data_IF_942225631130
#
_entry.id   IF_942225631130
#
_cell.length_a   1.000
_cell.length_b   1.000
_cell.length_c   1.000
_cell.angle_alpha   90.00
_cell.angle_beta   90.00
_cell.angle_gamma   90.00
#
_symmetry.space_group_name_H-M   'P 1'
#
loop_
_entity.id
_entity.type
_entity.pdbx_description
1 polymer ?
#
# COMPACT_ATOMS: atom_id res chain seq x y z
N UNK A 1 0.50 -16.37 -10.97
CA UNK A 1 0.91 -15.25 -12.05
C UNK A 1 2.24 -15.51 -12.61
N UNK A 2 3.18 -14.69 -13.39
CA UNK A 2 4.28 -14.87 -14.22
C UNK A 2 4.97 -13.32 -13.94
N UNK A 3 5.68 -13.12 -13.45
CA UNK A 3 6.72 -11.60 -14.00
C UNK A 3 7.55 -11.81 -14.42
N UNK A 4 8.17 -10.78 -15.06
CA UNK A 4 9.51 -10.90 -15.55
C UNK A 4 9.94 -9.47 -16.40
N UNK A 5 11.69 -9.57 -15.77
CA UNK A 5 12.51 -8.45 -15.87
C UNK A 5 13.11 -8.72 -15.12
N UNK A 6 13.73 -7.40 -14.49
CA UNK A 6 15.24 -7.76 -13.47
C UNK A 6 14.22 -8.56 -11.93
N UNK A 7 14.79 -9.34 -11.54
CA UNK A 7 14.38 -9.73 -10.22
C UNK A 7 14.39 -9.10 -9.20
N UNK A 8 15.49 -8.40 -9.15
CA UNK A 8 15.97 -7.80 -7.80
C UNK A 8 14.84 -6.13 -8.31
N UNK A 9 13.42 -6.08 -9.07
CA UNK A 9 13.08 -4.77 -9.27
C UNK A 9 11.58 -5.59 -9.58
N UNK A 10 11.10 -7.12 -9.05
CA UNK A 10 10.21 -7.68 -8.77
C UNK A 10 9.85 -8.28 -10.18
N UNK A 11 10.67 -8.52 -11.39
CA UNK A 11 10.41 -9.81 -12.33
C UNK A 11 10.95 -11.42 -12.12
N UNK A 12 10.59 -11.34 -10.53
CA UNK A 12 10.83 -12.53 -10.21
C UNK A 12 9.57 -13.02 -9.33
N UNK A 13 8.87 -13.88 -9.18
CA UNK A 13 7.90 -13.82 -8.28
C UNK A 13 7.56 -15.47 -7.50
N UNK A 14 8.57 -16.38 -8.18
CA UNK A 14 8.95 -17.60 -7.90
C UNK A 14 8.99 -18.43 -6.83
N UNK A 15 9.70 -16.94 -5.30
CA UNK A 15 9.64 -17.40 -3.90
C UNK A 15 8.00 -17.35 -3.38
N UNK A 16 6.87 -16.71 -4.31
CA UNK A 16 5.72 -16.62 -3.81
C UNK A 16 4.37 -17.28 -4.83
N UNK A 17 5.11 -18.14 -5.66
CA UNK A 17 4.42 -18.66 -6.38
C UNK A 17 3.28 -19.45 -6.12
N UNK A 18 3.26 -20.16 -5.28
CA UNK A 18 2.58 -20.48 -4.26
C UNK A 18 1.76 -20.36 -3.34
N UNK A 19 1.95 -18.87 -3.41
CA UNK A 19 0.94 -17.62 -2.96
C UNK A 19 -0.20 -17.08 -3.90
N UNK A 20 0.60 -16.78 -4.91
CA UNK A 20 -0.16 -16.27 -5.99
C UNK A 20 -1.41 -17.15 -6.68
N UNK A 21 -2.06 -17.47 -5.93
CA UNK A 21 -3.68 -18.10 -6.97
C UNK A 21 -4.50 -17.68 -6.35
N UNK A 22 -5.65 -17.87 -7.53
CA UNK A 22 -6.93 -17.23 -7.20
C UNK A 22 -6.34 -15.49 -7.58
N UNK A 23 -5.71 -14.77 -8.05
CA UNK A 23 -5.37 -13.39 -8.12
C UNK A 23 -6.45 -12.73 -9.02
N UNK A 24 -6.95 -11.74 -8.22
CA UNK A 24 -7.83 -10.83 -9.25
C UNK A 24 -7.34 -9.73 -9.72
N UNK A 25 -6.52 -9.25 -8.94
CA UNK A 25 -5.90 -7.91 -9.30
C UNK A 25 -4.09 -7.78 -8.91
N UNK A 26 -3.68 -7.06 -9.40
CA UNK A 26 -1.89 -6.50 -9.22
C UNK A 26 -1.84 -5.21 -9.02
N UNK A 27 -1.29 -4.64 -8.49
CA UNK A 27 -0.60 -3.19 -8.26
C UNK A 27 1.01 -3.17 -8.23
N UNK A 28 1.29 -1.99 -8.88
CA UNK A 28 2.88 -2.10 -9.09
C UNK A 28 3.45 -0.71 -8.48
N UNK A 29 4.35 -1.08 -8.21
CA UNK A 29 5.18 0.29 -7.68
C UNK A 29 6.76 0.65 -8.58
N UNK A 30 7.22 1.05 -8.48
CA UNK A 30 9.24 1.44 -9.49
C UNK A 30 9.69 -0.03 -9.27
N UNK A 31 9.47 -0.76 -8.39
CA UNK A 31 10.12 -1.69 -8.51
C UNK A 31 9.52 -3.41 -7.27
N UNK A 32 8.10 -3.13 -7.23
CA UNK A 32 7.44 -4.68 -6.65
C UNK A 32 6.04 -4.14 -7.05
N UNK A 33 5.34 -5.71 -6.60
CA UNK A 33 4.06 -5.51 -6.78
C UNK A 33 3.53 -5.92 -5.72
N UNK A 34 2.15 -6.02 -5.80
CA UNK A 34 1.09 -6.65 -4.63
C UNK A 34 -0.22 -7.18 -5.80
N UNK A 35 -0.33 -8.19 -5.20
CA UNK A 35 -1.65 -9.08 -5.91
C UNK A 35 -2.40 -9.13 -4.82
N UNK A 36 -3.56 -8.64 -4.93
CA UNK A 36 -5.28 -9.26 -4.29
C UNK A 36 -5.59 -10.26 -5.13
N UNK A 37 -5.68 -11.40 -3.99
CA UNK A 37 -6.58 -12.71 -4.34
C UNK A 37 -7.83 -12.41 -3.87
N UNK A 38 -8.63 -13.52 -4.37
CA UNK A 38 -10.37 -13.70 -4.49
C UNK A 38 -10.44 -14.17 -2.79
N UNK A 39 -9.54 -14.65 -1.93
CA UNK A 39 -9.82 -14.36 -0.57
C UNK A 39 -10.14 -13.15 0.36
N UNK A 40 -9.42 -12.02 -0.38
CA UNK A 40 -9.55 -10.61 -0.11
C UNK A 40 -7.90 -10.62 0.86
N UNK A 41 -7.22 -11.50 0.26
CA UNK A 41 -5.82 -11.54 1.15
C UNK A 41 -4.83 -11.03 -0.11
N UNK A 42 -3.60 -10.21 0.49
CA UNK A 42 -2.67 -9.36 -0.37
C UNK A 42 -1.46 -10.55 0.09
N UNK A 43 -0.85 -10.40 -1.04
CA UNK A 43 0.74 -10.90 -1.22
C UNK A 43 1.58 -10.10 -2.59
N UNK A 44 2.68 -9.87 -1.43
CA UNK A 44 3.91 -8.50 -2.19
C UNK A 44 5.24 -9.34 -2.38
N UNK A 45 5.73 -9.29 -3.54
CA UNK A 45 6.68 -9.15 -4.21
C UNK A 45 7.96 -8.07 -4.31
N UNK A 46 9.30 -8.07 -4.82
CA UNK A 46 10.22 -7.19 -5.44
C UNK A 46 10.97 -6.47 -4.24
N UNK A 47 10.62 -5.37 -4.51
CA UNK A 47 11.93 -4.95 -3.79
C UNK A 47 11.21 -4.28 -1.90
N UNK A 48 11.85 -5.03 -1.15
CA UNK A 48 11.74 -4.31 0.50
C UNK A 48 11.28 -2.70 -0.07
N UNK A 49 11.93 -1.64 -0.27
CA UNK A 49 12.34 -0.74 0.68
C UNK A 49 11.40 0.33 -0.42
N UNK A 50 10.50 -0.72 -1.49
CA UNK A 50 9.39 -0.32 -2.88
C UNK A 50 7.84 -0.95 -2.33
N UNK A 51 7.81 -1.60 -1.11
CA UNK A 51 6.78 -2.32 -1.03
C UNK A 51 6.46 -3.63 -1.32
N UNK A 52 7.42 -4.15 -1.46
CA UNK A 52 7.64 -6.25 -2.15
C UNK A 52 7.64 -6.37 -0.62
N UNK A 53 7.76 -6.01 0.69
CA UNK A 53 7.67 -6.75 2.07
C UNK A 53 6.33 -5.81 2.33
N UNK A 54 5.40 -6.87 2.90
CA UNK A 54 4.01 -6.82 3.80
C UNK A 54 3.63 -7.30 5.08
N UNK A 55 4.79 -7.83 5.36
CA UNK A 55 4.71 -8.71 6.26
C UNK A 55 4.05 -8.50 7.93
N UNK A 56 4.51 -6.98 8.19
CA UNK A 56 4.28 -6.50 9.02
C UNK A 56 2.99 -6.13 9.22
N UNK A 57 2.28 -6.30 8.06
CA UNK A 57 0.46 -5.24 8.33
C UNK A 57 -0.05 -6.43 7.68
N UNK A 58 0.26 -8.03 8.00
CA UNK A 58 -0.45 -9.24 7.07
C UNK A 58 -1.79 -9.24 8.26
N UNK A 59 -1.68 -8.64 9.10
CA UNK A 59 -2.93 -9.53 10.16
C UNK A 59 -4.03 -7.86 9.93
N UNK A 60 -3.39 -7.08 8.99
CA UNK A 60 -4.11 -5.81 8.98
C UNK A 60 -5.10 -5.81 7.80
N UNK A 61 -4.19 -6.93 6.18
CA UNK A 61 -4.25 -7.08 5.12
C UNK A 61 -5.40 -8.35 4.88
N UNK A 62 -6.58 -8.40 4.98
CA UNK A 62 -8.08 -9.37 4.83
C UNK A 62 -8.89 -8.16 4.12
N UNK A 63 -9.90 -9.21 3.37
CA UNK A 63 -11.45 -8.23 2.97
C UNK A 63 -10.50 -7.22 2.45
N UNK A 64 -9.30 -7.09 1.85
CA UNK A 64 -9.17 -6.10 0.90
C UNK A 64 -10.17 -5.95 -0.20
N UNK A 65 -10.35 -5.09 -0.83
CA UNK A 65 -11.32 -5.01 -2.40
C UNK A 65 -10.56 -4.18 -3.32
N UNK A 66 -9.29 -3.32 -3.20
CA UNK A 66 -8.86 -2.33 -3.58
C UNK A 66 -7.33 -2.52 -3.83
N UNK A 67 -6.44 -2.50 -4.21
CA UNK A 67 -4.59 -2.09 -3.96
C UNK A 67 -4.76 -0.86 -5.05
N UNK A 68 -3.84 0.45 -5.07
CA UNK A 68 -3.22 1.00 -5.87
C UNK A 68 -1.53 1.31 -5.45
N UNK A 69 -0.94 1.25 -6.44
CA UNK A 69 0.53 1.33 -5.81
C UNK A 69 1.03 2.96 -6.33
N UNK A 70 2.08 3.61 -5.96
CA UNK A 70 2.73 4.88 -6.01
C UNK A 70 4.21 4.03 -6.31
N UNK A 71 4.92 5.03 -6.49
CA UNK A 71 6.41 5.04 -6.87
C UNK A 71 7.25 3.85 -5.91
N UNK A 72 6.94 4.31 -4.59
CA UNK A 72 7.25 3.55 -3.55
C UNK A 72 6.79 3.03 -2.13
N UNK A 73 5.35 2.69 -2.26
CA UNK A 73 4.54 2.58 -1.52
C UNK A 73 2.91 1.66 -2.11
N UNK A 74 2.67 1.29 -1.31
CA UNK A 74 1.11 0.82 -1.40
C UNK A 74 -0.44 1.34 -0.84
N UNK A 75 -1.12 1.20 -1.23
CA UNK A 75 -2.15 1.59 -0.22
C UNK A 75 -3.41 0.24 -0.69
N UNK A 76 -3.91 -0.17 0.48
CA UNK A 76 -5.39 -1.41 0.11
C UNK A 76 -6.33 -0.49 1.10
N UNK A 77 -7.32 -0.86 0.59
CA UNK A 77 -8.89 -0.79 0.67
C UNK A 77 -9.34 -2.18 1.13
N UNK A 78 -9.85 -2.20 2.52
CA UNK A 78 -10.56 -3.23 3.50
C UNK A 78 -12.15 -2.74 3.21
N UNK A 79 -12.82 -3.71 3.15
CA UNK A 79 -14.43 -3.74 3.05
C UNK A 79 -15.22 -3.23 4.25
N UNK A 80 -13.86 -3.10 5.68
CA UNK A 80 -14.32 -2.13 6.75
C UNK A 80 -14.82 -0.19 6.48
N UNK A 81 -13.60 -0.08 4.83
CA UNK A 81 -13.44 1.01 4.45
C UNK A 81 -12.25 1.61 4.95
N UNK A 82 -11.30 0.80 5.91
CA UNK A 82 -10.06 1.36 6.09
C UNK A 82 -8.91 1.10 5.36
N UNK A 83 -7.81 1.58 5.40
CA UNK A 83 -6.65 2.07 4.35
C UNK A 83 -5.32 1.58 4.94
N UNK A 84 -4.84 0.90 4.28
CA UNK A 84 -3.84 0.19 4.98
C UNK A 84 -2.85 0.50 3.63
N UNK A 85 -1.40 1.12 4.60
CA UNK A 85 -0.84 1.51 4.02
C UNK A 85 0.62 1.12 3.87
N UNK A 86 1.80 0.70 2.67
CA UNK A 86 3.02 0.19 3.65
C UNK A 86 4.42 0.41 2.42
N UNK A 87 5.50 0.57 2.42
CA UNK A 87 6.49 0.98 1.59
C UNK A 87 6.62 2.24 2.23
N UNK A 88 7.84 3.04 1.56
CA UNK A 88 7.98 3.89 1.63
C UNK A 88 7.74 5.80 1.22
N UNK A 89 7.02 6.34 2.40
CA UNK A 89 6.82 7.81 1.85
C UNK A 89 7.97 8.30 2.46
N UNK A 90 8.52 9.30 1.42
CA UNK A 90 9.51 9.97 1.65
C UNK A 90 9.11 11.12 2.39
N UNK A 91 9.61 10.23 3.92
CA UNK A 91 9.87 11.83 4.95
C UNK A 91 11.67 11.75 4.97
N UNK A 92 12.42 11.89 5.19
CA UNK A 92 13.74 12.15 5.09
C UNK A 92 14.52 11.40 6.44
N UNK A 93 13.74 11.52 7.38
CA UNK A 93 14.27 11.19 8.85
C UNK A 93 14.05 10.05 9.66
N UNK A 94 13.05 9.38 9.50
CA UNK A 94 12.55 7.78 9.85
C UNK A 94 12.12 6.74 8.85
N UNK A 95 12.68 5.54 8.81
CA UNK A 95 12.82 4.69 8.06
C UNK A 95 11.22 3.27 8.01
N UNK A 96 10.30 4.22 8.44
CA UNK A 96 8.97 4.23 8.65
C UNK A 96 8.08 4.95 9.02
N UNK A 97 7.41 5.96 8.19
CA UNK A 97 6.72 6.42 8.38
C UNK A 97 5.95 5.41 8.27
N UNK A 98 5.16 5.07 9.36
CA UNK A 98 3.85 4.16 9.67
C UNK A 98 3.00 4.84 9.50
N UNK A 99 1.97 4.29 8.23
CA UNK A 99 0.97 4.74 8.03
C UNK A 99 -0.47 4.97 8.55
N UNK A 100 0.41 4.50 9.89
CA UNK A 100 -0.95 4.62 10.90
C UNK A 100 -1.71 5.77 10.81
N UNK A 101 -0.70 7.02 10.86
CA UNK A 101 -1.26 8.32 11.13
C UNK A 101 -1.73 8.85 10.29
N UNK A 102 -2.27 7.99 9.11
CA UNK A 102 -3.00 8.54 7.72
C UNK A 102 -4.39 7.80 7.90
N UNK A 103 -4.61 6.51 8.75
CA UNK A 103 -5.57 6.05 9.52
C UNK A 103 -6.35 6.06 10.09
N UNK A 104 -5.89 7.07 10.77
CA UNK A 104 -6.89 7.69 12.07
C UNK A 104 -8.11 8.76 11.95
N UNK A 105 -7.48 9.25 10.58
CA UNK A 105 -8.49 10.39 10.52
C UNK A 105 -9.33 9.87 9.13
N UNK A 106 -8.93 8.74 7.81
CA UNK A 106 -9.97 8.19 7.44
C UNK A 106 -10.57 7.05 7.49
N UNK A 107 -12.18 7.30 7.37
CA UNK A 107 -13.21 6.47 7.58
C UNK A 107 -14.28 6.29 6.15
N UNK A 108 -14.56 5.46 6.39
CA UNK A 108 -15.92 4.78 5.13
C UNK A 108 -15.25 5.42 3.71
N UNK A 109 -13.65 4.70 3.38
CA UNK A 109 -13.60 4.92 2.08
C UNK A 109 -14.12 3.79 1.02
N UNK A 110 -14.11 4.61 -0.14
CA UNK A 110 -14.82 3.73 -0.98
C UNK A 110 -13.89 3.35 -2.27
N UNK A 111 -13.14 4.60 -2.48
CA UNK A 111 -12.17 4.35 -3.51
C UNK A 111 -10.91 4.96 -3.11
N UNK A 112 -9.71 4.29 -3.76
CA UNK A 112 -8.36 4.75 -3.83
C UNK A 112 -7.64 4.92 -5.07
N UNK A 113 -7.39 6.53 -5.32
CA UNK A 113 -6.38 6.65 -6.03
C UNK A 113 -4.84 6.76 -5.77
N UNK A 114 -3.77 6.52 -6.67
CA UNK A 114 -2.76 6.79 -6.16
C UNK A 114 -1.67 7.81 -7.63
N UNK A 115 -0.56 8.51 -7.70
CA UNK A 115 -0.08 9.36 -8.34
C UNK A 115 1.15 8.93 -7.98
N UNK A 116 2.44 9.02 -8.51
CA UNK A 116 3.69 8.82 -8.33
C UNK A 116 4.50 8.85 -6.88
N UNK A 117 3.76 10.05 -6.50
CA UNK A 117 4.07 10.86 -4.85
C UNK A 117 2.83 10.82 -3.98
N UNK A 118 1.82 10.32 -4.43
CA UNK A 118 0.51 10.81 -3.34
C UNK A 118 -0.28 9.99 -3.38
N UNK A 119 -1.34 9.52 -2.67
CA UNK A 119 -2.35 9.13 -2.61
C UNK A 119 -3.50 10.12 -2.19
N UNK A 120 -4.79 9.67 -2.25
CA UNK A 120 -6.07 10.18 -2.78
C UNK A 120 -6.71 9.00 -2.43
N UNK A 121 -7.86 9.51 -1.71
CA UNK A 121 -9.36 8.37 -1.10
C UNK A 121 -10.71 9.23 -1.19
N UNK A 122 -11.55 8.53 -1.58
CA UNK A 122 -12.99 9.55 -1.85
C UNK A 122 -13.44 8.57 -0.90
N UNK A 123 -14.30 9.29 -0.04
CA UNK A 123 -15.10 8.70 1.72
C UNK A 123 -16.67 8.49 0.48
N UNK A 124 -17.48 7.54 1.32
CA UNK A 124 -18.83 7.44 1.13
C UNK A 124 -19.35 9.04 0.93
N UNK A 125 -18.78 9.59 1.64
CA UNK A 125 -19.58 11.47 1.61
C UNK A 125 -19.77 12.09 0.30
N UNK A 126 -19.01 11.29 -0.64
CA UNK A 126 -17.97 11.72 -1.71
C UNK A 126 -17.20 12.79 -1.51
N UNK A 127 -16.31 13.13 0.24
CA UNK A 127 -15.58 13.67 -0.08
C UNK A 127 -14.41 13.32 -0.31
N UNK A 128 -13.54 14.29 -1.14
CA UNK A 128 -12.05 13.56 -1.14
C UNK A 128 -11.17 13.98 0.27
N UNK A 129 -10.45 13.03 0.63
CA UNK A 129 -10.11 13.62 2.53
C UNK A 129 -8.56 14.02 1.53
N UNK A 130 -8.12 15.10 2.40
CA UNK A 130 -6.75 15.85 2.12
C UNK A 130 -6.13 14.54 2.59
N UNK A 131 -5.49 13.61 2.28
CA UNK A 131 -4.60 12.96 2.14
C UNK A 131 -3.31 13.27 2.65
N UNK A 132 -2.98 13.98 3.99
CA UNK A 132 -1.79 14.65 3.96
C UNK A 132 -1.60 16.07 3.86
N UNK A 133 -1.96 16.93 4.58
CA UNK A 133 -1.54 18.69 4.89
C UNK A 133 -0.90 19.18 6.30
N UNK A 134 -1.28 18.23 7.06
CA UNK A 134 -1.16 18.39 8.85
C UNK A 134 0.07 17.24 9.02
N UNK A 135 1.56 17.22 8.45
CA UNK A 135 2.50 16.40 9.38
C UNK A 135 2.36 17.58 10.40
N UNK A 136 1.76 17.44 11.68
CA UNK A 136 2.02 18.97 12.93
C UNK A 136 3.32 18.88 13.08
N UNK A 137 4.19 19.76 12.85
CA UNK A 137 5.57 20.06 13.45
C UNK A 137 5.44 20.28 15.39
N UNK A 138 5.82 19.33 15.56
CA UNK A 138 5.67 19.29 16.95
C UNK A 138 7.31 19.75 17.08
N UNK A 139 7.48 21.30 16.76
CA UNK A 139 8.84 21.86 16.90
C UNK A 139 9.04 21.46 18.75
N UNK A 140 9.92 20.24 18.95
CA UNK A 140 10.40 20.42 20.34
C UNK A 140 11.64 21.68 20.11
N UNK A 141 11.09 22.60 21.21
CA UNK A 141 11.92 23.66 21.77
C UNK A 141 12.97 23.35 22.50
N UNK A 142 13.91 23.16 22.17
CA UNK A 142 15.02 23.62 23.31
C UNK A 142 15.00 24.02 24.44
#
# INVERSE_FOLDING_TARGET
VVAWGDPHWGGDCSGEQDHLKDVESIAASDAAFAALRGDGTVVTWGHQNRGGDCRYFKSELYDVRQIVGSSKAFAALRGDGKVICWGRLESEFDAAIHCRDVNEELRDVQQLAATNRAFGAVCADGSVSPAVQQVHFCTCSV
#
